data_IF_390045457399
#
_entry.id   IF_390045457399
#
_cell.length_a   1.000
_cell.length_b   1.000
_cell.length_c   1.000
_cell.angle_alpha   90.00
_cell.angle_beta   90.00
_cell.angle_gamma   90.00
#
_symmetry.space_group_name_H-M   'P 1'
#
loop_
_entity.id
_entity.type
_entity.pdbx_description
1 polymer ?
#
# COMPACT_ATOMS: atom_id res chain seq x y z
N UNK A 1 16.98 3.78 -3.72
CA UNK A 1 16.50 4.46 -5.28
C UNK A 1 17.97 5.26 -5.59
N UNK A 2 17.95 5.28 -7.09
CA UNK A 2 18.73 5.71 -7.88
C UNK A 2 18.52 7.44 -8.04
N UNK A 3 19.08 8.21 -7.74
CA UNK A 3 19.10 9.86 -8.00
C UNK A 3 17.70 10.04 -9.27
N UNK A 4 17.55 9.57 -10.31
CA UNK A 4 17.16 9.74 -11.42
C UNK A 4 15.41 9.46 -11.12
N UNK A 5 15.29 8.30 -10.24
CA UNK A 5 14.40 7.75 -9.59
C UNK A 5 13.60 8.82 -8.71
N UNK A 6 14.51 8.92 -7.10
CA UNK A 6 14.24 10.24 -6.45
C UNK A 6 13.76 11.74 -7.19
N UNK A 7 14.02 12.07 -8.44
CA UNK A 7 14.32 13.57 -8.96
C UNK A 7 12.69 13.11 -9.37
N UNK A 8 12.57 12.10 -10.26
CA UNK A 8 11.21 11.87 -11.18
C UNK A 8 10.35 11.80 -9.80
N UNK A 9 10.33 11.39 -8.63
CA UNK A 9 9.14 11.58 -7.83
C UNK A 9 9.22 12.35 -7.37
N UNK A 10 9.98 13.88 -7.05
CA UNK A 10 10.18 14.86 -6.59
C UNK A 10 9.32 15.68 -7.77
N UNK A 11 9.54 15.65 -9.06
CA UNK A 11 9.12 16.30 -10.13
C UNK A 11 7.54 16.03 -10.15
N UNK A 12 7.35 14.67 -10.02
CA UNK A 12 6.12 14.75 -10.11
C UNK A 12 5.08 15.00 -8.71
N UNK A 13 5.51 15.38 -7.50
CA UNK A 13 5.15 15.99 -6.47
C UNK A 13 4.98 17.71 -6.60
N UNK A 14 5.18 17.95 -7.44
CA UNK A 14 5.51 19.41 -7.44
C UNK A 14 4.56 19.72 -8.42
N UNK A 15 4.48 18.86 -9.53
CA UNK A 15 3.53 19.26 -11.01
C UNK A 15 2.36 18.46 -11.34
N UNK A 16 2.56 17.27 -10.56
CA UNK A 16 1.33 16.79 -10.73
C UNK A 16 -0.19 17.05 -10.13
N UNK A 17 -0.86 17.44 -10.46
CA UNK A 17 -2.65 18.14 -10.05
C UNK A 17 -3.28 17.04 -9.90
N UNK A 18 -2.99 15.85 -11.11
CA UNK A 18 -3.76 14.86 -11.43
C UNK A 18 -5.19 14.49 -10.24
N UNK A 19 -4.69 14.63 -8.83
CA UNK A 19 -5.54 14.23 -8.14
C UNK A 19 -6.53 15.25 -7.52
N UNK A 20 -5.60 16.56 -7.47
CA UNK A 20 -6.99 17.54 -7.41
C UNK A 20 -7.73 18.13 -8.84
N UNK A 21 -7.66 17.68 -9.74
CA UNK A 21 -8.51 17.66 -11.05
C UNK A 21 -9.57 16.16 -10.99
N UNK A 22 -9.18 15.36 -10.54
CA UNK A 22 -10.03 14.37 -10.38
C UNK A 22 -11.29 14.55 -9.49
N UNK A 23 -10.86 15.31 -8.08
CA UNK A 23 -12.00 15.82 -7.03
C UNK A 23 -12.64 16.85 -7.53
N UNK A 24 -12.01 17.92 -8.63
CA UNK A 24 -13.04 19.44 -8.67
C UNK A 24 -13.44 19.55 -9.92
N UNK A 25 -13.14 18.36 -11.09
CA UNK A 25 -14.05 17.71 -12.33
C UNK A 25 -15.44 17.75 -12.06
N UNK A 26 -16.55 17.56 -12.78
CA UNK A 26 -17.53 16.81 -12.99
C UNK A 26 -18.04 16.08 -14.25
N UNK A 27 -16.34 15.70 -15.09
CA UNK A 27 -16.51 14.53 -15.98
C UNK A 27 -16.20 13.44 -15.90
N UNK A 28 -17.48 12.38 -15.97
CA UNK A 28 -18.05 11.53 -15.36
C UNK A 28 -16.94 10.18 -16.00
N UNK A 29 -16.33 10.07 -17.11
CA UNK A 29 -15.32 9.38 -17.63
C UNK A 29 -14.18 9.70 -16.87
N UNK A 30 -13.79 10.98 -16.78
CA UNK A 30 -12.33 11.17 -16.25
C UNK A 30 -12.56 10.66 -14.39
N UNK A 31 -13.30 10.70 -13.73
CA UNK A 31 -13.78 10.10 -12.49
C UNK A 31 -13.66 8.80 -12.94
N UNK A 32 -14.03 8.17 -13.36
CA UNK A 32 -14.34 6.52 -13.32
C UNK A 32 -12.71 6.14 -14.00
N UNK A 33 -11.92 6.62 -15.09
CA UNK A 33 -10.89 6.13 -15.52
C UNK A 33 -10.05 6.63 -14.28
N UNK A 34 -9.92 7.80 -13.79
CA UNK A 34 -8.74 7.74 -12.12
C UNK A 34 -9.10 7.07 -11.13
N UNK A 35 -10.45 6.39 -11.07
CA UNK A 35 -11.22 5.67 -9.88
C UNK A 35 -10.84 4.05 -10.04
N UNK A 36 -10.63 4.05 -11.55
CA UNK A 36 -10.01 2.15 -12.03
C UNK A 36 -8.21 2.22 -11.43
N UNK A 37 -7.89 3.44 -12.20
CA UNK A 37 -6.51 3.42 -11.46
C UNK A 37 -6.08 3.47 -9.83
N UNK A 38 -6.74 4.21 -8.99
CA UNK A 38 -6.90 4.45 -7.67
C UNK A 38 -7.08 2.78 -7.34
N UNK A 39 -8.20 1.83 -7.90
CA UNK A 39 -8.42 0.57 -7.61
C UNK A 39 -7.42 -0.23 -7.54
N UNK A 40 -6.82 -0.19 -8.94
CA UNK A 40 -5.57 -0.83 -9.09
C UNK A 40 -4.31 -1.10 -8.29
N UNK A 41 -4.02 0.27 -7.89
CA UNK A 41 -3.58 0.82 -6.86
C UNK A 41 -3.68 -0.37 -5.45
N UNK A 42 -5.29 0.17 -5.08
CA UNK A 42 -5.62 -0.74 -3.91
C UNK A 42 -5.45 -2.39 -4.16
N UNK A 43 -5.66 -2.95 -4.93
CA UNK A 43 -6.00 -4.43 -5.36
C UNK A 43 -4.78 -4.36 -5.37
N UNK A 44 -3.36 -4.15 -5.41
CA UNK A 44 -2.21 -4.28 -5.76
C UNK A 44 -1.71 -4.53 -4.36
N UNK A 45 -1.89 -3.06 -3.26
CA UNK A 45 -1.74 -3.56 -1.78
C UNK A 45 -2.10 -4.66 -0.81
N UNK A 46 -3.59 -4.76 -1.52
CA UNK A 46 -4.16 -5.99 -0.20
C UNK A 46 -3.57 -6.99 -0.85
N UNK A 47 -3.05 -7.39 -2.29
CA UNK A 47 -2.42 -8.25 -2.86
C UNK A 47 -1.12 -8.67 -1.91
N UNK A 48 -0.65 -7.73 -1.64
CA UNK A 48 0.78 -7.90 -0.70
C UNK A 48 0.65 -7.86 0.28
N UNK A 49 -0.36 -7.28 1.02
CA UNK A 49 -0.68 -8.05 2.48
C UNK A 49 -0.61 -9.14 2.62
N UNK A 50 -1.83 -10.23 1.79
CA UNK A 50 -2.00 -11.35 1.96
C UNK A 50 -0.70 -12.05 1.70
N UNK A 51 -0.07 -11.43 0.91
CA UNK A 51 1.67 -11.90 0.84
C UNK A 51 2.68 -12.27 2.13
N UNK A 52 2.39 -10.87 2.70
CA UNK A 52 2.92 -10.89 3.78
C UNK A 52 2.29 -11.67 5.13
N UNK A 53 1.17 -12.16 5.24
CA UNK A 53 0.13 -12.87 5.82
C UNK A 53 0.68 -14.38 5.86
N UNK A 54 1.02 -14.58 4.74
CA UNK A 54 1.29 -15.86 4.03
C UNK A 54 2.89 -16.43 4.19
N UNK A 55 3.68 -15.58 3.84
CA UNK A 55 4.93 -16.00 3.75
C UNK A 55 5.68 -15.17 5.36
N UNK A 56 4.90 -14.09 6.03
CA UNK A 56 6.37 -13.95 7.44
C UNK A 56 5.27 -14.58 8.30
N UNK A 57 3.85 -14.04 8.87
CA UNK A 57 3.61 -14.10 9.99
C UNK A 57 3.23 -15.54 10.32
N UNK A 58 2.37 -16.18 8.90
CA UNK A 58 2.23 -17.64 9.45
C UNK A 58 3.50 -18.44 9.77
N UNK A 59 4.79 -18.40 8.65
CA UNK A 59 5.85 -18.77 8.73
C UNK A 59 6.40 -18.28 9.93
N UNK A 60 6.54 -17.25 10.88
CA UNK A 60 7.22 -17.11 12.36
C UNK A 60 6.11 -17.55 13.05
N UNK A 61 5.26 -17.62 13.02
CA UNK A 61 4.22 -18.59 13.81
C UNK A 61 4.49 -19.49 13.81
N UNK A 62 4.78 -20.28 13.00
CA UNK A 62 4.70 -22.48 12.48
C UNK A 62 6.41 -22.45 12.99
N UNK A 63 6.98 -21.45 13.07
CA UNK A 63 8.52 -21.22 14.04
C UNK A 63 8.84 -22.06 15.15
N UNK A 64 7.74 -20.43 15.92
CA UNK A 64 7.74 -20.65 17.29
C UNK A 64 7.32 -21.62 18.05
N UNK A 65 5.99 -22.67 16.85
CA UNK A 65 5.25 -23.75 17.60
C UNK A 65 6.00 -24.98 17.23
N UNK A 66 7.48 -24.72 16.64
CA UNK A 66 8.83 -25.69 16.64
C UNK A 66 9.62 -25.53 17.63
N UNK A 67 9.66 -24.57 18.17
CA UNK A 67 11.19 -23.87 19.18
C UNK A 67 10.27 -24.01 20.38
N UNK A 68 10.38 -25.60 20.85
CA UNK A 68 9.81 -25.42 22.74
C UNK A 68 10.99 -24.18 23.28
N UNK A 69 10.47 -22.72 24.18
CA UNK A 69 11.26 -21.78 24.49
C UNK A 69 11.79 -21.43 23.64
N UNK A 70 11.75 -19.89 24.91
CA UNK A 70 12.74 -18.90 25.07
C UNK A 70 12.34 -17.53 24.04
N UNK A 71 11.12 -16.63 24.44
CA UNK A 71 11.10 -15.60 24.67
C UNK A 71 11.42 -14.23 23.93
N UNK A 72 11.84 -15.01 22.14
CA UNK A 72 12.11 -13.62 21.31
C UNK A 72 11.01 -13.96 20.29
N UNK A 73 9.59 -13.67 20.49
CA UNK A 73 8.96 -13.74 18.91
C UNK A 73 8.71 -12.62 18.69
N UNK A 74 9.40 -12.43 17.48
CA UNK A 74 9.69 -11.55 16.85
C UNK A 74 8.42 -10.33 16.39
N UNK A 75 8.58 -9.20 16.77
CA UNK A 75 7.91 -8.05 16.48
C UNK A 75 8.03 -7.57 14.82
N UNK A 76 8.86 -8.17 13.98
CA UNK A 76 8.98 -7.80 12.73
C UNK A 76 8.18 -7.83 11.44
N UNK A 77 6.91 -8.69 11.69
CA UNK A 77 5.82 -8.63 10.92
C UNK A 77 4.93 -8.13 11.16
N UNK A 78 4.40 -7.18 12.53
CA UNK A 78 2.88 -6.74 12.79
C UNK A 78 3.04 -5.31 12.09
N UNK A 79 4.19 -4.76 12.89
CA UNK A 79 4.45 -3.17 12.64
C UNK A 79 4.28 -3.33 10.65
N UNK A 80 4.72 -3.89 10.53
CA UNK A 80 4.94 -4.40 8.97
C UNK A 80 3.18 -4.09 7.97
N UNK A 81 2.93 -5.04 8.06
CA UNK A 81 1.00 -5.19 8.39
C UNK A 81 0.25 -3.77 8.48
N UNK A 82 0.71 -3.18 9.86
CA UNK A 82 -0.03 -1.80 9.94
C UNK A 82 0.31 -1.00 9.14
N UNK A 83 1.93 -0.88 8.65
CA UNK A 83 2.21 0.01 8.01
C UNK A 83 1.50 -0.24 6.42
N UNK A 84 1.48 -1.61 5.74
CA UNK A 84 0.91 -1.88 4.61
C UNK A 84 -1.10 -1.16 4.43
N UNK A 85 -1.51 -1.34 6.24
CA UNK A 85 -2.81 -1.30 6.40
C UNK A 85 -2.98 0.25 5.87
N UNK A 86 -2.25 1.12 6.26
CA UNK A 86 -2.22 2.23 6.39
C UNK A 86 -1.98 3.00 5.11
N UNK A 87 -1.43 2.73 4.40
CA UNK A 87 -0.99 2.63 3.02
C UNK A 87 -2.05 2.57 1.63
N UNK A 88 -2.84 1.37 2.06
CA UNK A 88 -3.70 0.71 1.33
C UNK A 88 -5.32 1.54 1.73
N UNK A 89 -5.18 1.84 3.16
CA UNK A 89 -6.66 3.29 3.54
C UNK A 89 -6.41 4.25 3.20
N UNK A 90 -4.94 4.88 3.25
CA UNK A 90 -4.86 6.21 2.13
C UNK A 90 -4.98 6.19 0.46
N UNK A 91 -4.97 4.95 -0.08
CA UNK A 91 -5.29 4.41 -1.16
C UNK A 91 -7.07 4.48 -1.73
N UNK A 92 -7.37 3.69 -0.38
CA UNK A 92 -8.93 3.52 -1.00
C UNK A 92 -9.59 5.28 -0.58
N UNK A 93 -8.90 5.84 0.07
CA UNK A 93 -9.56 7.59 0.43
C UNK A 93 -9.67 8.65 -0.92
N UNK A 94 -8.88 7.96 -1.53
CA UNK A 94 -8.70 8.93 -2.69
C UNK A 94 -10.06 8.81 -3.75
N UNK A 95 -10.69 7.57 -3.86
CA UNK A 95 -11.74 7.29 -4.04
C UNK A 95 -12.70 8.01 -4.42
N UNK A 96 -13.53 8.61 -5.67
CA UNK A 96 -14.40 9.93 -5.56
C UNK A 96 -15.46 8.91 -6.24
N UNK A 97 -16.71 9.88 -5.80
CA UNK A 97 -18.13 9.09 -6.22
C UNK A 97 -18.64 10.15 -7.72
#
# INVERSE_FOLDING_TARGET
MIKEHRKFLQDLSEHSHIGELAHSTEHSAFKLAYNACIQAVQNFRLTHLSLIKRFILEQASAEVSKVNSSGNAGIGGHKLVEFLQRVSDNTAREQIE
#
